data_IF_933079828478
#
_entry.id   IF_933079828478
#
_cell.length_a   1.000
_cell.length_b   1.000
_cell.length_c   1.000
_cell.angle_alpha   90.00
_cell.angle_beta   90.00
_cell.angle_gamma   90.00
#
_symmetry.space_group_name_H-M   'P 1'
#
loop_
_entity.id
_entity.type
_entity.pdbx_description
1 polymer ?
#
# COMPACT_ATOMS: atom_id res chain seq x y z
N UNK A 1 1.66 4.71 -21.87
CA UNK A 1 1.21 3.91 -21.62
C UNK A 1 0.73 3.39 -20.03
N UNK A 2 -0.63 3.59 -19.49
CA UNK A 2 -0.77 3.15 -18.27
C UNK A 2 -0.28 2.09 -18.16
N UNK A 3 0.84 0.97 -17.56
CA UNK A 3 0.84 -0.25 -17.72
C UNK A 3 -0.01 -0.72 -16.43
N UNK A 4 -1.01 -1.60 -15.96
CA UNK A 4 -1.39 -2.08 -15.15
C UNK A 4 -0.69 -2.47 -13.91
N UNK A 5 -1.46 -2.57 -12.24
CA UNK A 5 -0.16 -2.23 -11.24
C UNK A 5 0.08 -4.07 -11.40
N UNK A 6 1.02 -4.46 -10.98
CA UNK A 6 1.26 -5.83 -10.87
C UNK A 6 0.58 -6.82 -9.99
N UNK A 7 0.49 -7.40 -9.79
CA UNK A 7 -0.76 -8.82 -9.27
C UNK A 7 0.20 -9.57 -8.57
N UNK A 8 0.51 -9.26 -6.96
CA UNK A 8 1.13 -10.29 -6.06
C UNK A 8 0.52 -11.15 -4.85
N UNK A 9 1.28 -11.51 -4.61
CA UNK A 9 0.95 -12.36 -3.20
C UNK A 9 1.09 -11.38 -1.99
N UNK A 10 0.07 -11.63 -1.15
CA UNK A 10 0.44 -11.64 0.20
C UNK A 10 1.69 -10.99 0.67
N UNK A 11 2.31 -12.33 0.58
CA UNK A 11 3.52 -12.76 0.94
C UNK A 11 4.62 -11.67 0.60
N UNK A 12 4.61 -11.39 -0.31
CA UNK A 12 5.59 -10.84 -1.34
C UNK A 12 5.29 -9.08 -0.96
N UNK A 13 4.42 -8.49 -0.26
CA UNK A 13 3.65 -7.53 -0.09
C UNK A 13 4.94 -6.64 0.79
N UNK A 14 5.51 -6.81 1.16
CA UNK A 14 6.47 -5.88 2.22
C UNK A 14 7.72 -5.60 1.35
N UNK A 15 7.81 -6.37 0.44
CA UNK A 15 8.51 -5.99 -1.34
C UNK A 15 8.54 -4.77 -2.04
N UNK A 16 6.93 -4.60 -1.89
CA UNK A 16 6.23 -3.21 -2.49
C UNK A 16 6.00 -2.21 -2.09
N UNK A 17 6.58 -1.69 -0.71
CA UNK A 17 6.70 -0.46 0.09
C UNK A 17 6.76 0.78 -0.69
N UNK A 18 6.05 1.65 -0.86
CA UNK A 18 5.85 2.75 -1.79
C UNK A 18 5.11 2.91 -3.46
N UNK A 19 5.23 1.29 -3.47
CA UNK A 19 4.57 1.06 -4.76
C UNK A 19 3.17 0.71 -5.11
N UNK A 20 2.55 1.25 -6.08
CA UNK A 20 0.97 0.64 -6.25
C UNK A 20 1.33 -0.91 -6.88
N UNK A 21 0.13 -1.50 -6.35
CA UNK A 21 0.49 -2.79 -6.70
C UNK A 21 -0.78 -3.66 -6.70
N UNK A 22 -1.38 -4.73 -7.12
CA UNK A 22 -2.88 -5.37 -6.93
C UNK A 22 -2.56 -6.60 -6.07
N UNK A 23 -3.01 -6.91 -5.25
CA UNK A 23 -2.87 -8.21 -4.54
C UNK A 23 -4.49 -8.70 -4.63
N UNK A 24 -4.52 -10.19 -4.60
CA UNK A 24 -5.36 -10.93 -5.12
C UNK A 24 -5.36 -12.01 -3.74
N UNK A 25 -6.41 -11.72 -2.27
CA UNK A 25 -6.16 -12.38 -1.15
C UNK A 25 -7.87 -12.62 -0.47
N UNK A 26 -7.44 -14.16 0.14
CA UNK A 26 -8.61 -13.65 1.30
C UNK A 26 -8.73 -12.52 2.33
N UNK A 27 -9.85 -12.47 2.32
CA UNK A 27 -10.24 -11.73 3.41
C UNK A 27 -10.59 -12.34 4.89
N UNK A 28 -9.40 -12.57 5.68
CA UNK A 28 -9.71 -13.60 6.76
C UNK A 28 -10.28 -12.81 8.21
N UNK A 29 -10.64 -11.53 8.61
CA UNK A 29 -11.07 -10.40 9.39
C UNK A 29 -11.33 -9.13 8.84
N UNK A 30 -12.49 -8.30 9.46
CA UNK A 30 -12.67 -7.37 9.19
C UNK A 30 -13.07 -6.55 10.57
N UNK A 31 -12.38 -5.50 10.54
CA UNK A 31 -12.93 -4.19 11.76
C UNK A 31 -12.80 -3.02 11.18
N UNK A 32 -13.91 -2.19 11.79
CA UNK A 32 -14.04 -0.51 11.66
C UNK A 32 -13.93 0.07 12.55
N UNK A 33 -13.02 1.03 12.15
CA UNK A 33 -11.92 1.47 13.44
C UNK A 33 -12.55 3.38 12.48
N UNK A 34 -13.56 4.20 13.44
CA UNK A 34 -13.99 5.02 13.12
C UNK A 34 -14.67 5.01 11.82
N UNK A 35 -14.08 6.33 10.54
CA UNK A 35 -14.53 6.34 9.40
C UNK A 35 -13.62 5.46 8.44
N UNK A 36 -12.54 4.10 8.71
CA UNK A 36 -11.87 3.33 8.20
C UNK A 36 -12.19 1.83 8.28
N UNK A 37 -12.32 0.75 7.50
CA UNK A 37 -12.60 -0.24 7.87
C UNK A 37 -11.10 -0.95 7.34
N UNK A 38 -10.52 -1.84 8.07
CA UNK A 38 -9.31 -2.26 7.83
C UNK A 38 -9.71 -4.02 7.81
N UNK A 39 -9.55 -4.52 6.97
CA UNK A 39 -9.43 -6.11 6.57
C UNK A 39 -8.30 -6.92 6.41
N UNK A 40 -8.19 -7.74 7.17
CA UNK A 40 -6.93 -8.56 7.56
C UNK A 40 -7.09 -9.60 6.14
N UNK A 41 -5.98 -9.42 5.60
CA UNK A 41 -5.92 -10.26 4.08
C UNK A 41 -4.50 -11.30 4.60
N UNK A 42 -4.74 -12.57 4.02
CA UNK A 42 -3.82 -13.77 4.21
C UNK A 42 -3.59 -14.08 5.77
N UNK A 43 -2.80 -15.30 5.78
CA UNK A 43 -2.55 -16.12 7.21
C UNK A 43 -1.61 -16.00 7.58
N UNK A 44 -1.01 -16.19 8.88
CA UNK A 44 0.45 -16.12 9.27
C UNK A 44 1.06 -17.22 8.63
N UNK A 45 2.28 -16.76 8.51
CA UNK A 45 3.23 -15.42 8.99
C UNK A 45 3.01 -14.47 7.82
N UNK A 46 2.42 -14.47 6.80
CA UNK A 46 2.15 -13.24 6.36
C UNK A 46 0.62 -12.85 6.13
N UNK A 47 0.47 -11.80 6.87
CA UNK A 47 -0.95 -10.84 7.13
C UNK A 47 -0.25 -9.69 6.67
N UNK A 48 -1.96 -8.93 5.59
CA UNK A 48 -1.79 -7.61 5.08
C UNK A 48 -2.85 -6.67 5.21
N UNK A 49 -2.64 -5.75 6.04
CA UNK A 49 -4.07 -5.15 6.80
C UNK A 49 -4.71 -4.06 5.41
N UNK A 50 -5.93 -4.42 4.24
CA UNK A 50 -6.35 -3.47 3.47
C UNK A 50 -6.85 -2.44 4.31
N UNK A 51 -6.93 -1.37 4.16
CA UNK A 51 -7.32 0.06 4.46
C UNK A 51 -8.49 1.19 3.44
N UNK A 52 -9.86 0.25 3.52
CA UNK A 52 -10.96 1.07 2.90
C UNK A 52 -11.20 2.93 3.73
N UNK A 53 -10.78 3.65 2.86
CA UNK A 53 -10.99 5.21 3.71
C UNK A 53 -12.52 5.60 3.52
N UNK A 54 -13.01 6.50 4.12
CA UNK A 54 -14.51 6.66 3.87
C UNK A 54 -15.21 6.96 2.45
N UNK A 55 -14.59 7.12 1.04
CA UNK A 55 -15.04 7.19 -0.03
C UNK A 55 -15.35 5.45 -0.05
N UNK A 56 -14.78 4.70 0.48
CA UNK A 56 -14.91 3.39 -0.35
C UNK A 56 -16.04 2.75 0.72
N UNK A 57 -16.32 3.33 1.70
CA UNK A 57 -17.47 2.95 2.57
C UNK A 57 -18.50 2.91 2.14
N UNK A 58 -19.21 4.18 1.04
CA UNK A 58 -20.30 4.36 0.42
C UNK A 58 -20.69 2.94 -0.49
N UNK A 59 -19.61 2.53 -1.22
CA UNK A 59 -20.33 1.30 -2.11
C UNK A 59 -19.38 -0.08 -1.23
N UNK A 60 -19.01 -0.16 -0.24
CA UNK A 60 -19.01 -1.33 0.44
C UNK A 60 -19.41 -1.04 2.11
N UNK A 61 -20.81 -0.84 1.73
CA UNK A 61 -21.62 -0.92 3.57
C UNK A 61 -21.13 -2.02 4.42
N UNK A 62 -20.47 -2.02 5.07
CA UNK A 62 -20.48 -3.11 6.43
C UNK A 62 -19.78 -4.21 5.67
N UNK A 63 -18.92 -3.72 5.11
CA UNK A 63 -17.69 -4.41 4.45
C UNK A 63 -16.33 -5.08 5.42
N UNK A 64 -16.86 -4.80 6.75
CA UNK A 64 -16.42 -5.69 7.67
C UNK A 64 -16.35 -7.05 8.22
N UNK A 65 -18.03 -6.97 8.19
CA UNK A 65 -18.53 -8.18 8.13
C UNK A 65 -18.69 -8.68 7.29
N UNK A 66 -19.09 -8.56 6.02
CA UNK A 66 -19.74 -8.50 4.87
C UNK A 66 -18.71 -9.38 3.89
N UNK A 67 -16.90 -8.68 3.75
CA UNK A 67 -15.97 -9.71 3.37
C UNK A 67 -15.23 -10.57 4.06
N UNK A 68 -15.11 -10.65 5.15
CA UNK A 68 -14.72 -11.95 5.56
C UNK A 68 -14.74 -13.25 5.29
N UNK A 69 -13.85 -14.28 5.04
CA UNK A 69 -14.53 -15.20 4.14
C UNK A 69 -14.03 -15.25 2.80
N UNK A 70 -14.59 -14.28 2.16
CA UNK A 70 -14.31 -13.27 0.40
C UNK A 70 -12.84 -13.53 -0.06
N UNK A 71 -12.79 -13.49 -1.15
CA UNK A 71 -11.42 -13.97 -2.15
C UNK A 71 -11.97 -12.55 -2.72
N UNK A 72 -10.76 -10.98 -2.33
CA UNK A 72 -10.57 -9.61 -2.95
C UNK A 72 -9.95 -9.68 -3.50
N UNK A 73 -9.53 -8.68 -4.78
CA UNK A 73 -8.62 -8.36 -5.67
C UNK A 73 -8.36 -6.83 -5.13
N UNK A 74 -7.45 -5.99 -4.53
CA UNK A 74 -7.44 -4.94 -4.21
C UNK A 74 -6.31 -4.38 -4.43
N UNK A 75 -6.34 -3.31 -5.52
CA UNK A 75 -5.04 -2.45 -5.96
C UNK A 75 -5.23 -0.80 -5.39
N UNK A 76 -3.58 -0.94 -4.72
CA UNK A 76 -2.98 -0.04 -3.94
C UNK A 76 -1.95 0.42 -3.40
N UNK A 77 -1.67 1.49 -2.59
CA UNK A 77 -0.15 1.51 -2.19
C UNK A 77 0.33 0.67 -1.01
N UNK A 78 0.90 -0.25 -1.16
CA UNK A 78 1.56 -0.69 0.15
C UNK A 78 2.47 0.13 0.89
N UNK A 79 2.02 0.09 2.03
CA UNK A 79 3.25 1.06 3.30
C UNK A 79 3.50 0.35 4.46
N UNK A 80 3.89 0.69 5.80
CA UNK A 80 4.28 0.29 6.47
C UNK A 80 4.14 1.42 7.50
N UNK A 81 3.34 0.65 8.83
CA UNK A 81 2.71 1.34 9.75
C UNK A 81 3.05 0.60 11.14
N UNK A 82 3.80 1.14 11.56
CA UNK A 82 3.88 0.58 13.14
C UNK A 82 4.50 -0.84 12.87
N UNK A 83 5.47 -1.12 12.02
CA UNK A 83 6.36 -2.11 11.91
C UNK A 83 4.98 -3.25 11.06
N UNK A 84 3.79 -2.86 10.72
CA UNK A 84 2.68 -3.72 9.82
C UNK A 84 2.22 -3.24 8.58
N UNK A 85 2.34 -3.42 7.40
CA UNK A 85 2.11 -3.68 6.43
C UNK A 85 0.38 -3.50 6.11
N UNK A 86 0.39 -2.37 5.44
CA UNK A 86 -0.84 -1.65 5.10
C UNK A 86 -0.89 -1.46 3.83
N UNK A 87 -1.99 -1.89 2.97
CA UNK A 87 -2.38 -1.64 1.68
C UNK A 87 -3.80 -0.33 1.64
N UNK A 88 -2.87 0.96 1.20
CA UNK A 88 -4.22 1.66 1.27
C UNK A 88 -4.71 2.08 -0.59
N UNK A 89 -6.36 1.75 -0.23
CA UNK A 89 -6.63 1.97 -1.62
C UNK A 89 -7.70 2.97 -1.43
N UNK A 90 -7.37 3.96 -2.55
CA UNK A 90 -7.84 5.61 -2.62
C UNK A 90 -9.42 5.44 -3.54
N UNK A 91 -9.69 4.64 -4.42
CA UNK A 91 -10.54 4.19 -5.27
C UNK A 91 -11.12 2.79 -5.15
N UNK A 92 -12.70 3.31 -5.18
CA UNK A 92 -13.44 1.80 -5.20
C UNK A 92 -13.13 0.98 -6.10
N UNK A 93 -12.62 1.25 -7.12
CA UNK A 93 -13.01 0.44 -8.62
C UNK A 93 -11.67 -0.18 -8.54
N UNK A 94 -10.97 0.37 -7.73
CA UNK A 94 -9.42 -0.69 -6.95
C UNK A 94 -9.79 -1.96 -6.43
N UNK A 95 -11.17 -1.79 -5.87
CA UNK A 95 -11.24 -3.35 -5.17
C UNK A 95 -12.73 -3.95 -5.73
N UNK A 96 -12.13 -5.14 -6.45
CA UNK A 96 -13.00 -6.25 -6.76
C UNK A 96 -13.22 -7.72 -6.36
N UNK A 97 -14.47 -7.70 -5.32
CA UNK A 97 -15.06 -9.10 -4.76
C UNK A 97 -14.84 -10.63 -6.01
N UNK A 98 -13.71 -11.00 -5.92
CA UNK A 98 -13.80 -12.32 -6.97
C UNK A 98 -14.44 -13.15 -6.59
N UNK A 99 -15.10 -13.22 -5.45
CA UNK A 99 -16.23 -14.67 -5.24
C UNK A 99 -15.41 -15.43 -4.04
N UNK A 100 -16.04 -16.80 -3.88
CA UNK A 100 -15.13 -17.72 -3.30
C UNK A 100 -14.48 -18.37 -4.85
N UNK A 101 -13.62 -19.05 -4.56
CA UNK A 101 -12.80 -19.37 -5.66
C UNK A 101 -13.60 -20.44 -5.95
N UNK A 102 -14.48 -20.41 -6.87
CA UNK A 102 -15.35 -21.68 -7.80
C UNK A 102 -14.52 -21.52 -8.96
N UNK A 103 -14.26 -23.14 -9.34
CA UNK A 103 -13.37 -23.26 -10.62
C UNK A 103 -13.76 -22.47 -11.70
N UNK A 104 -13.49 -21.49 -12.02
CA UNK A 104 -14.05 -20.97 -13.02
C UNK A 104 -14.87 -19.92 -13.44
N UNK A 105 -14.50 -18.97 -13.05
CA UNK A 105 -14.88 -17.44 -13.92
C UNK A 105 -13.39 -16.59 -13.94
N UNK A 106 -12.57 -17.33 -14.93
CA UNK A 106 -11.89 -16.13 -15.48
C UNK A 106 -12.25 -15.88 -17.13
N UNK A 107 -12.72 -15.16 -17.03
CA UNK A 107 -13.88 -14.11 -18.33
C UNK A 107 -13.96 -13.04 -18.08
N UNK A 108 -13.53 -12.12 -19.10
CA UNK A 108 -13.10 -12.01 -20.16
C UNK A 108 -12.72 -11.04 -20.85
N UNK A 109 -11.68 -9.87 -21.46
CA UNK A 109 -11.52 -9.28 -22.23
C UNK A 109 -10.54 -9.55 -23.11
N UNK A 110 -10.60 -10.58 -24.17
CA UNK A 110 -10.32 -10.92 -25.56
C UNK A 110 -10.26 -11.95 -25.60
N UNK A 111 -10.85 -12.64 -26.75
CA UNK A 111 -11.02 -13.99 -27.36
C UNK A 111 -9.58 -14.19 -28.30
N UNK A 112 -9.15 -16.12 -28.24
CA UNK A 112 -9.15 -16.67 -28.95
C UNK A 112 -9.28 -17.84 -28.61
N UNK A 113 -10.58 -18.90 -29.34
CA UNK A 113 -11.10 -19.71 -29.17
C UNK A 113 -9.77 -21.44 -29.95
N UNK A 114 -9.65 -21.91 -28.65
CA UNK A 114 -8.97 -23.48 -28.78
C UNK A 114 -9.76 -24.87 -28.22
N UNK A 115 -10.69 -25.32 -28.70
CA UNK A 115 -11.14 -26.27 -27.87
C UNK A 115 -9.88 -27.47 -27.37
N UNK A 116 -10.06 -28.13 -26.15
CA UNK A 116 -9.96 -29.48 -26.33
C UNK A 116 -9.68 -29.74 -24.86
N UNK A 117 -11.20 -30.28 -24.10
CA UNK A 117 -11.58 -32.10 -24.28
C UNK A 117 -11.10 -32.37 -22.46
N UNK A 118 -11.38 -32.70 -21.43
CA UNK A 118 -11.35 -33.14 -20.46
C UNK A 118 -11.13 -34.51 -20.25
N UNK A 119 -9.95 -34.80 -19.70
CA UNK A 119 -9.38 -36.22 -19.19
C UNK A 119 -8.86 -35.59 -17.88
N UNK A 120 -9.41 -36.48 -16.43
CA UNK A 120 -9.17 -36.47 -15.11
C UNK A 120 -8.43 -36.77 -14.67
N UNK A 121 -7.07 -35.71 -14.26
CA UNK A 121 -6.01 -36.02 -14.00
C UNK A 121 -5.28 -35.14 -13.01
N UNK A 122 -4.72 -35.17 -11.71
CA UNK A 122 -4.33 -34.03 -10.70
C UNK A 122 -4.04 -32.35 -11.44
N UNK A 123 -4.32 -31.64 -10.83
CA UNK A 123 -4.21 -30.28 -11.39
C UNK A 123 -2.20 -30.35 -11.03
N UNK A 124 -1.80 -30.00 -11.84
CA UNK A 124 0.20 -29.84 -11.27
C UNK A 124 -0.11 -28.48 -10.46
N UNK A 125 0.59 -28.70 -9.21
CA UNK A 125 0.88 -27.60 -8.55
C UNK A 125 2.05 -26.99 -9.44
N UNK A 126 1.52 -25.77 -10.06
CA UNK A 126 2.17 -24.44 -10.27
C UNK A 126 3.29 -24.12 -9.02
N UNK A 127 5.09 -24.66 -9.49
CA UNK A 127 5.38 -24.45 -7.52
C UNK A 127 5.73 -22.94 -7.72
N UNK A 128 4.68 -22.42 -6.46
CA UNK A 128 4.77 -21.19 -5.71
C UNK A 128 6.43 -20.68 -5.90
N UNK A 129 7.47 -21.28 -5.96
CA UNK A 129 8.85 -21.83 -6.07
C UNK A 129 9.16 -20.42 -7.72
N UNK A 130 8.62 -20.79 -8.35
CA UNK A 130 9.01 -19.99 -9.96
C UNK A 130 8.29 -18.69 -9.98
N UNK A 131 7.07 -18.47 -9.34
CA UNK A 131 6.67 -17.14 -9.13
C UNK A 131 7.87 -16.48 -8.10
N UNK A 132 8.39 -17.00 -6.96
CA UNK A 132 9.28 -16.53 -5.98
C UNK A 132 10.40 -16.24 -6.69
N UNK A 133 11.28 -16.94 -7.46
CA UNK A 133 12.34 -16.19 -8.45
C UNK A 133 12.28 -15.64 -9.07
N UNK A 134 10.93 -15.67 -10.07
CA UNK A 134 10.93 -14.87 -10.59
C UNK A 134 10.60 -12.94 -10.12
N UNK A 135 10.30 -13.23 -8.91
CA UNK A 135 10.19 -12.01 -8.25
C UNK A 135 11.59 -11.37 -7.71
N UNK A 136 12.49 -12.41 -7.38
CA UNK A 136 13.69 -12.41 -6.72
C UNK A 136 14.56 -11.89 -8.15
N UNK A 137 14.44 -12.08 -9.14
CA UNK A 137 15.24 -11.52 -10.44
C UNK A 137 14.42 -10.61 -10.70
N UNK A 138 13.82 -10.14 -10.48
CA UNK A 138 13.08 -8.72 -11.24
C UNK A 138 13.50 -7.57 -9.83
N UNK A 139 13.61 -7.87 -8.47
CA UNK A 139 14.19 -7.23 -7.74
C UNK A 139 16.06 -6.88 -7.85
N UNK A 140 16.70 -7.87 -8.08
CA UNK A 140 18.17 -7.84 -8.40
C UNK A 140 18.44 -6.80 -9.86
N UNK A 141 17.81 -6.99 -10.90
CA UNK A 141 17.61 -5.83 -12.07
C UNK A 141 17.58 -4.38 -11.50
N UNK A 142 16.65 -4.58 -10.41
CA UNK A 142 16.04 -3.00 -9.57
C UNK A 142 17.01 -2.36 -8.89
N UNK A 143 18.01 -3.74 -7.81
CA UNK A 143 19.05 -3.02 -7.15
C UNK A 143 20.27 -2.68 -8.20
N UNK A 144 20.63 -3.11 -8.91
CA UNK A 144 21.54 -3.01 -9.86
C UNK A 144 21.49 -1.96 -10.39
N UNK A 145 20.14 -1.38 -11.29
CA UNK A 145 19.85 0.16 -11.28
C UNK A 145 19.70 1.46 -10.26
N UNK A 146 19.35 1.09 -8.85
CA UNK A 146 19.56 1.84 -7.64
C UNK A 146 21.08 2.13 -7.55
N UNK A 147 21.93 1.07 -7.55
CA UNK A 147 23.33 1.11 -7.11
C UNK A 147 23.85 1.52 -8.37
N UNK A 148 23.60 2.42 -9.67
CA UNK A 148 23.88 2.85 -11.39
C UNK A 148 23.41 4.05 -9.98
N UNK A 149 22.65 4.15 -9.82
CA UNK A 149 21.72 5.35 -9.82
C UNK A 149 22.56 6.61 -8.80
N UNK A 150 23.03 5.90 -7.49
CA UNK A 150 23.74 5.72 -6.26
C UNK A 150 25.22 6.41 -6.51
N UNK A 151 25.85 5.37 -7.15
CA UNK A 151 27.11 5.89 -8.04
C UNK A 151 27.44 6.72 -8.33
N UNK A 152 26.18 7.45 -9.80
CA UNK A 152 25.88 8.89 -10.00
C UNK A 152 25.73 9.84 -9.54
N UNK A 153 26.01 10.00 -8.04
CA UNK A 153 25.24 10.78 -7.54
C UNK A 153 25.88 11.06 -5.81
N UNK A 154 27.25 11.10 -5.99
CA UNK A 154 27.90 12.26 -5.17
C UNK A 154 28.08 13.59 -5.85
N UNK A 155 27.67 14.67 -4.77
CA UNK A 155 28.33 15.92 -4.69
C UNK A 155 26.97 17.40 -5.03
N UNK A 156 25.93 17.24 -5.04
CA UNK A 156 25.50 18.81 -5.69
C UNK A 156 24.04 18.39 -4.69
N UNK A 157 23.86 18.17 -3.67
CA UNK A 157 22.55 18.19 -3.21
C UNK A 157 22.45 18.18 -1.47
N UNK A 158 23.59 18.48 -1.08
CA UNK A 158 23.89 18.59 0.40
C UNK A 158 24.07 20.03 0.76
N UNK A 159 24.27 20.90 0.41
CA UNK A 159 24.40 22.16 0.74
C UNK A 159 23.39 23.37 0.54
N UNK A 160 22.37 22.79 -0.01
CA UNK A 160 20.99 23.60 0.05
C UNK A 160 19.56 23.31 1.01
N UNK A 161 19.82 22.43 1.41
CA UNK A 161 18.97 22.02 2.87
C UNK A 161 19.40 22.37 4.08
N UNK A 162 20.43 22.65 4.07
CA UNK A 162 20.93 23.34 5.75
C UNK A 162 20.35 24.88 5.74
N UNK A 163 19.99 25.36 4.70
CA UNK A 163 20.05 27.03 5.38
C UNK A 163 18.20 27.43 5.61
N UNK A 164 17.41 26.82 4.66
CA UNK A 164 16.33 26.80 4.99
C UNK A 164 15.75 26.40 6.58
N UNK A 165 15.96 25.74 7.13
CA UNK A 165 15.88 25.20 8.53
C UNK A 165 15.91 26.29 9.30
N UNK A 166 17.71 27.25 9.42
CA UNK A 166 17.57 27.96 9.99
C UNK A 166 16.59 29.33 10.48
N UNK A 167 16.43 29.72 9.35
CA UNK A 167 15.40 31.27 9.31
C UNK A 167 14.24 30.93 9.97
N UNK A 168 13.62 29.94 9.66
CA UNK A 168 11.74 29.48 10.49
C UNK A 168 12.15 29.59 12.12
N UNK A 169 13.23 29.08 12.41
CA UNK A 169 13.90 29.25 14.22
C UNK A 169 14.28 30.30 14.52
N UNK A 170 14.83 31.07 13.83
CA UNK A 170 14.70 32.84 14.04
C UNK A 170 13.76 33.55 14.22
N UNK A 171 12.92 32.83 13.07
CA UNK A 171 11.52 33.72 13.12
C UNK A 171 10.57 33.76 14.44
N UNK A 172 10.47 32.64 14.72
CA UNK A 172 10.02 31.66 15.80
C UNK A 172 10.34 32.24 17.20
N UNK A 173 12.23 32.71 17.12
CA UNK A 173 11.88 33.21 18.71
C UNK A 173 12.23 34.42 18.89
N UNK A 174 12.11 35.61 17.50
CA UNK A 174 11.42 36.92 17.41
C UNK A 174 10.59 36.60 17.87
N UNK A 175 9.25 36.23 17.15
CA UNK A 175 8.05 35.84 17.78
C UNK A 175 7.60 35.84 19.20
N UNK A 176 8.69 34.70 19.80
CA UNK A 176 8.39 34.28 21.48
C UNK A 176 8.84 35.45 22.31
N UNK A 177 10.00 36.52 21.91
CA UNK A 177 10.30 37.50 22.86
C UNK A 177 9.45 38.73 22.40
N UNK A 178 9.03 38.80 21.50
CA UNK A 178 7.28 39.99 21.74
C UNK A 178 6.80 39.66 21.94
N UNK A 179 6.14 38.17 22.38
CA UNK A 179 5.31 38.10 22.93
C UNK A 179 5.83 38.10 24.85
N UNK A 180 6.63 37.19 25.30
CA UNK A 180 7.03 37.82 26.55
C UNK A 180 7.28 39.56 26.92
N UNK A 181 7.59 40.59 25.91
CA UNK A 181 7.41 41.62 26.63
C UNK A 181 6.22 42.24 26.45
N UNK A 182 5.53 41.46 25.69
CA UNK A 182 4.08 42.07 25.96
C UNK A 182 3.16 41.32 27.08
N UNK A 183 3.73 39.94 27.58
CA UNK A 183 2.81 40.25 29.13
C UNK A 183 3.61 40.17 30.17
N UNK A 184 4.71 40.90 30.21
CA UNK A 184 5.89 41.76 31.04
C UNK A 184 4.75 43.20 31.35
N UNK A 185 4.63 43.90 30.12
CA UNK A 185 4.12 45.23 29.96
C UNK A 185 2.54 44.86 30.57
N UNK A 186 2.04 43.88 30.62
CA UNK A 186 0.14 44.26 31.38
C UNK A 186 0.65 43.53 32.46
N UNK A 187 1.35 42.90 33.06
CA UNK A 187 1.65 42.62 34.33
C UNK A 187 1.64 44.03 35.22
N UNK A 188 2.64 45.03 34.28
CA UNK A 188 3.02 46.02 35.23
C UNK A 188 1.98 47.42 34.90
N UNK A 189 0.97 46.78 34.12
CA UNK A 189 -0.32 47.75 34.38
C UNK A 189 -1.88 47.59 35.31
N UNK A 190 -1.23 46.46 36.38
CA UNK A 190 -2.42 46.34 37.63
C UNK A 190 -2.06 47.07 38.35
N UNK A 191 -2.50 48.15 38.54
CA UNK A 191 -2.51 48.31 40.16
C UNK A 191 -3.08 47.71 41.37
#
# INVERSE_FOLDING_TARGET
MATAPPLIDVSVAPLYVGEEVTVEARVEAGRREGNVVRLQLGQPPATLDLLLVEGLLSRFPDAEHRLPGQTIRASGTIREFRGRWEMVVREPQNVAIVGPPGPGTAGETKSTQATIQASPGLPPEQPADEVRLQAIETRLDRLERRLEALEKKPEDASERQLSSTGDSFADRLRKLEIRLRQIESRSQRRP
#
